data_IF_281836685627
#
_entry.id   IF_281836685627
#
_cell.length_a   1.000
_cell.length_b   1.000
_cell.length_c   1.000
_cell.angle_alpha   90.00
_cell.angle_beta   90.00
_cell.angle_gamma   90.00
#
_symmetry.space_group_name_H-M   'P 1'
#
loop_
_entity.id
_entity.type
_entity.pdbx_description
1 polymer ?
#
# COMPACT_ATOMS: atom_id res chain seq x y z
N UNK A 1 -1.34 13.20 -6.48
CA UNK A 1 -3.21 13.18 -6.66
C UNK A 1 -3.48 13.66 -5.27
N UNK A 2 -4.14 14.33 -4.64
CA UNK A 2 -5.05 14.71 -3.49
C UNK A 2 -6.61 14.68 -3.81
N UNK A 3 -6.68 13.00 -3.58
CA UNK A 3 -8.60 12.50 -3.60
C UNK A 3 -9.45 13.66 -2.48
N UNK A 4 -9.28 13.92 -1.65
CA UNK A 4 -9.93 14.67 -0.63
C UNK A 4 -10.31 15.92 -1.12
N UNK A 5 -11.92 15.62 -2.05
CA UNK A 5 -11.94 16.91 -2.34
C UNK A 5 -13.73 17.31 -1.78
N UNK A 6 -13.61 18.46 -1.48
CA UNK A 6 -14.94 18.77 -1.23
C UNK A 6 -16.52 17.84 -1.20
N UNK A 7 -16.68 17.26 -2.50
CA UNK A 7 -17.31 16.33 -3.06
C UNK A 7 -17.66 14.89 -2.11
N UNK A 8 -16.11 14.76 -2.03
CA UNK A 8 -15.75 13.51 -1.04
C UNK A 8 -16.08 13.64 0.28
N UNK A 9 -15.70 14.84 1.03
CA UNK A 9 -16.19 15.33 1.91
C UNK A 9 -17.36 15.13 2.15
N UNK A 10 -18.29 16.09 1.30
CA UNK A 10 -19.76 16.07 1.48
C UNK A 10 -20.64 14.58 2.14
N UNK A 11 -20.01 13.65 0.84
CA UNK A 11 -20.58 12.12 0.79
C UNK A 11 -20.43 11.44 1.79
N UNK A 12 -18.97 11.60 2.41
CA UNK A 12 -18.71 10.62 3.92
C UNK A 12 -18.10 11.73 4.69
N UNK A 13 -19.24 12.46 5.10
CA UNK A 13 -18.97 13.53 6.23
C UNK A 13 -18.87 13.09 7.53
N UNK A 14 -19.52 11.88 7.72
CA UNK A 14 -19.43 11.09 9.02
C UNK A 14 -18.29 10.85 9.74
N UNK A 15 -17.40 9.75 8.74
CA UNK A 15 -15.81 9.56 9.07
C UNK A 15 -14.97 9.57 8.15
N UNK A 16 -14.08 8.61 8.73
CA UNK A 16 -12.88 8.66 7.71
C UNK A 16 -12.54 7.86 6.33
N UNK A 17 -13.97 6.74 6.11
CA UNK A 17 -13.11 5.97 5.01
C UNK A 17 -12.57 6.09 3.51
N UNK A 18 -12.81 7.30 2.94
CA UNK A 18 -11.73 7.86 2.19
C UNK A 18 -10.38 7.49 2.35
N UNK A 19 -10.10 8.44 3.79
CA UNK A 19 -8.51 8.32 4.36
C UNK A 19 -8.26 6.48 4.49
N UNK A 20 -9.08 6.21 5.16
CA UNK A 20 -8.66 4.32 5.77
C UNK A 20 -8.58 3.75 3.98
N UNK A 21 -9.60 4.06 3.45
CA UNK A 21 -9.59 3.20 1.45
C UNK A 21 -8.07 3.42 1.16
N UNK A 22 -7.70 4.47 1.15
CA UNK A 22 -6.59 5.19 0.70
C UNK A 22 -5.09 4.71 1.36
N UNK A 23 -5.14 4.54 2.76
CA UNK A 23 -4.20 3.30 3.35
C UNK A 23 -4.58 2.07 3.08
N UNK A 24 -5.50 1.57 2.84
CA UNK A 24 -5.43 -0.18 2.49
C UNK A 24 -5.26 -0.17 1.03
N UNK A 25 -5.14 0.58 0.35
CA UNK A 25 -4.78 0.71 -0.81
C UNK A 25 -3.68 1.17 -1.56
N UNK A 26 -2.89 1.85 -0.65
CA UNK A 26 -1.00 2.06 -0.89
C UNK A 26 -0.30 0.86 -1.41
N UNK A 27 0.28 1.20 -2.37
CA UNK A 27 1.17 0.28 -2.48
C UNK A 27 2.68 0.76 -3.29
N UNK A 28 2.83 2.01 -2.92
CA UNK A 28 3.66 2.84 -3.22
C UNK A 28 4.81 2.59 -2.04
N UNK A 29 4.72 1.93 -0.82
CA UNK A 29 6.00 2.32 0.47
C UNK A 29 5.75 0.73 0.70
N UNK A 30 7.47 0.53 1.15
CA UNK A 30 7.38 -1.06 1.76
C UNK A 30 6.83 -1.33 2.95
N UNK A 31 6.61 -2.45 3.18
CA UNK A 31 5.32 -3.03 4.24
C UNK A 31 6.16 -3.39 5.41
N UNK A 32 5.42 -3.11 6.39
CA UNK A 32 6.02 -4.02 7.70
C UNK A 32 5.97 -5.42 7.63
N UNK A 33 7.04 -6.01 7.81
CA UNK A 33 7.34 -7.59 8.26
C UNK A 33 7.44 -8.08 9.49
N UNK A 34 6.57 -8.43 9.89
CA UNK A 34 6.82 -8.36 11.65
C UNK A 34 6.36 -10.14 12.17
N UNK A 35 7.21 -10.38 12.70
CA UNK A 35 7.73 -12.17 12.84
C UNK A 35 8.60 -12.15 14.53
N UNK A 36 7.64 -12.88 15.68
CA UNK A 36 8.42 -13.20 16.59
C UNK A 36 9.45 -14.41 16.49
N UNK A 37 10.72 -13.63 16.57
CA UNK A 37 11.78 -15.13 16.25
C UNK A 37 11.28 -15.99 17.86
N UNK A 38 11.56 -17.26 17.33
CA UNK A 38 11.06 -18.75 18.10
C UNK A 38 12.54 -18.88 18.66
N UNK A 39 13.07 -18.59 20.24
CA UNK A 39 14.39 -19.28 20.58
C UNK A 39 15.19 -20.31 19.99
N UNK A 40 14.24 -21.08 19.69
CA UNK A 40 14.74 -22.32 18.96
C UNK A 40 15.37 -22.44 17.64
N UNK A 41 14.33 -21.02 17.14
CA UNK A 41 14.82 -21.70 15.57
C UNK A 41 16.03 -20.46 15.16
N UNK A 42 16.51 -21.01 14.15
CA UNK A 42 18.38 -20.40 13.80
C UNK A 42 17.77 -18.63 13.21
N UNK A 43 18.76 -18.32 12.81
CA UNK A 43 18.65 -16.88 12.26
C UNK A 43 18.57 -16.60 10.61
N UNK A 44 19.17 -17.82 10.16
CA UNK A 44 19.16 -18.24 9.04
C UNK A 44 17.84 -18.60 8.48
N UNK A 45 17.27 -19.63 9.68
CA UNK A 45 15.99 -19.78 9.22
C UNK A 45 14.84 -19.32 9.53
N UNK A 46 14.51 -18.19 10.58
CA UNK A 46 13.67 -16.97 10.67
C UNK A 46 13.92 -15.72 9.61
N UNK A 47 15.47 -15.65 9.15
CA UNK A 47 15.20 -14.79 7.57
C UNK A 47 14.50 -15.30 6.67
N UNK A 48 14.20 -16.45 6.45
CA UNK A 48 13.41 -17.13 5.20
C UNK A 48 12.24 -16.83 5.79
N UNK A 49 11.86 -17.47 7.05
CA UNK A 49 10.50 -17.06 7.71
C UNK A 49 9.67 -16.00 7.52
N UNK A 50 10.86 -14.51 7.67
CA UNK A 50 10.35 -13.35 7.37
C UNK A 50 10.60 -13.41 5.52
N UNK A 51 10.87 -13.69 4.69
CA UNK A 51 11.12 -13.32 3.16
C UNK A 51 9.92 -14.34 2.90
N UNK A 52 9.49 -15.39 3.45
CA UNK A 52 7.69 -15.92 3.00
C UNK A 52 7.08 -15.00 3.34
N UNK A 53 7.16 -14.45 4.65
CA UNK A 53 5.67 -13.61 5.05
C UNK A 53 5.66 -12.32 4.14
N UNK A 54 6.64 -11.71 3.67
CA UNK A 54 7.10 -10.86 2.94
C UNK A 54 6.46 -11.37 1.52
N UNK A 55 6.74 -12.58 1.05
CA UNK A 55 6.16 -12.61 -0.48
C UNK A 55 4.93 -13.03 -0.30
N UNK A 56 3.87 -13.57 0.69
CA UNK A 56 2.93 -13.66 1.22
C UNK A 56 2.52 -11.90 0.67
N UNK A 57 2.81 -11.13 1.65
CA UNK A 57 2.18 -9.60 1.63
C UNK A 57 2.80 -9.03 0.25
N UNK A 58 3.83 -9.22 -0.24
CA UNK A 58 3.89 -8.80 -2.04
C UNK A 58 2.78 -9.28 -2.82
N UNK A 59 2.49 -10.44 -2.62
CA UNK A 59 0.97 -11.34 -3.70
C UNK A 59 0.04 -10.63 -3.27
N UNK A 60 -0.41 -10.00 -2.02
CA UNK A 60 -1.30 -8.87 -1.48
C UNK A 60 -0.88 -7.64 -1.95
N UNK A 61 0.02 -7.07 -1.90
CA UNK A 61 0.46 -5.69 -2.62
C UNK A 61 0.07 -5.49 -4.12
N UNK A 62 0.59 -6.58 -4.55
CA UNK A 62 0.46 -6.57 -6.28
C UNK A 62 -1.28 -6.42 -6.92
N UNK A 63 -1.62 -6.91 -5.96
CA UNK A 63 -3.80 -7.44 -6.23
C UNK A 63 -4.28 -5.03 -5.94
N UNK A 64 -3.60 -4.62 -4.89
CA UNK A 64 -3.48 -3.69 -4.60
C UNK A 64 -3.88 -2.67 -5.74
N UNK A 65 -2.86 -2.92 -6.81
CA UNK A 65 -2.84 -1.57 -7.68
C UNK A 65 -4.51 -1.59 -8.80
N UNK A 66 -5.12 -2.58 -8.37
CA UNK A 66 -6.36 -3.05 -9.33
C UNK A 66 -7.65 -1.75 -8.63
N UNK A 67 -7.18 -2.37 -7.84
CA UNK A 67 -8.76 -1.61 -6.46
C UNK A 67 -8.15 0.13 -6.71
N UNK A 68 -6.65 0.12 -6.19
CA UNK A 68 -6.77 1.89 -6.55
C UNK A 68 -7.01 2.25 -8.04
N UNK A 69 -7.22 2.17 -8.74
CA UNK A 69 -7.26 2.12 -10.54
C UNK A 69 -8.62 2.37 -10.43
N UNK A 70 -9.68 1.87 -9.48
CA UNK A 70 -11.01 2.06 -9.62
C UNK A 70 -11.54 3.23 -8.60
N UNK A 71 -10.92 3.12 -7.40
CA UNK A 71 -11.05 4.19 -6.94
C UNK A 71 -10.36 5.96 -7.23
N UNK A 72 -9.14 5.86 -7.79
CA UNK A 72 -9.24 7.00 -8.48
C UNK A 72 -9.78 7.22 -9.85
N UNK A 73 -10.37 6.37 -10.81
CA UNK A 73 -11.02 6.54 -12.08
C UNK A 73 -10.94 7.79 -12.09
N UNK A 74 -10.58 8.19 -13.51
CA UNK A 74 -10.86 9.85 -13.70
C UNK A 74 -10.84 10.97 -13.03
N UNK A 75 -10.29 11.18 -11.99
CA UNK A 75 -10.11 12.18 -11.05
C UNK A 75 -8.79 13.48 -10.81
N UNK A 76 -7.85 12.57 -11.81
CA UNK A 76 -6.64 13.66 -12.56
C UNK A 76 -7.02 14.20 -13.64
N UNK A 77 -6.33 15.76 -13.63
CA UNK A 77 -6.71 16.30 -15.02
C UNK A 77 -5.29 16.91 -15.48
N UNK A 78 -4.48 15.98 -16.09
CA UNK A 78 -3.03 16.23 -16.60
C UNK A 78 -2.69 17.33 -16.97
N UNK A 79 -1.91 18.12 -16.64
CA UNK A 79 -0.72 19.15 -17.87
C UNK A 79 -0.52 18.33 -19.07
N UNK A 80 -1.05 19.20 -20.05
CA UNK A 80 -0.17 18.33 -21.62
C UNK A 80 1.32 18.12 -21.58
N UNK A 81 1.67 18.94 -20.82
CA UNK A 81 3.04 19.42 -20.99
C UNK A 81 3.88 18.74 -19.63
N UNK A 82 3.28 18.03 -18.54
CA UNK A 82 3.73 17.22 -17.65
C UNK A 82 3.48 16.07 -17.68
N UNK A 83 4.63 14.82 -17.51
CA UNK A 83 4.43 13.59 -17.40
C UNK A 83 3.69 13.06 -16.20
N UNK A 84 2.30 12.45 -15.97
CA UNK A 84 1.75 11.49 -15.20
C UNK A 84 2.42 10.96 -14.85
N UNK A 85 2.55 11.70 -12.96
CA UNK A 85 2.93 10.90 -11.84
C UNK A 85 2.55 9.51 -11.65
N UNK A 86 3.28 8.25 -12.27
CA UNK A 86 3.00 6.84 -11.98
C UNK A 86 3.81 6.49 -10.61
N UNK A 87 2.61 5.84 -9.64
CA UNK A 87 3.30 5.96 -8.50
C UNK A 87 4.26 4.27 -8.38
N UNK A 88 5.30 4.03 -7.62
CA UNK A 88 5.71 2.98 -8.07
C UNK A 88 5.04 1.85 -7.47
N UNK A 89 5.28 0.69 -7.75
CA UNK A 89 5.16 -0.46 -7.08
C UNK A 89 5.98 -0.91 -5.92
N UNK A 90 5.67 -1.09 -4.68
CA UNK A 90 7.04 -1.53 -3.53
C UNK A 90 6.56 -2.66 -3.31
N UNK A 91 7.55 -4.07 -3.32
CA UNK A 91 7.43 -5.12 -3.11
C UNK A 91 8.98 -5.55 -1.94
N UNK A 92 9.44 -4.28 -1.35
CA UNK A 92 10.40 -4.30 -0.52
C UNK A 92 9.44 -4.57 1.04
N UNK A 93 10.48 -4.88 2.14
CA UNK A 93 9.82 -5.28 3.70
C UNK A 93 10.50 -4.07 4.33
N UNK A 94 10.21 -4.10 5.69
CA UNK A 94 10.43 -3.23 6.86
C UNK A 94 10.78 -4.21 7.98
N UNK A 95 11.55 -5.21 8.72
CA UNK A 95 11.74 -5.75 9.48
C UNK A 95 11.35 -4.35 10.62
N UNK A 96 10.45 -4.99 11.69
CA UNK A 96 10.50 -4.08 13.06
C UNK A 96 11.75 -4.92 13.93
N UNK A 97 12.23 -3.81 14.56
CA UNK A 97 12.96 -3.88 15.80
C UNK A 97 12.68 -5.03 16.76
#
# INVERSE_FOLDING_TARGET
MNFECEATKLRFSIDHRIREVRRLLQSARPVHVSLVQNPEVSDHDFVQEQEARLLMICKRTLSLSVGRGMLTLATSRPTLTELVPIPPLEITGRALP
#
